data_IF_396563001716
#
_entry.id   IF_396563001716
#
_cell.length_a   1.000
_cell.length_b   1.000
_cell.length_c   1.000
_cell.angle_alpha   90.00
_cell.angle_beta   90.00
_cell.angle_gamma   90.00
#
_symmetry.space_group_name_H-M   'P 1'
#
loop_
_entity.id
_entity.type
_entity.pdbx_description
1 polymer ?
#
# COMPACT_ATOMS: atom_id res chain seq x y z
N UNK A 1 15.48 -2.57 60.06
CA UNK A 1 16.56 -0.80 59.41
C UNK A 1 16.39 0.35 60.13
N UNK A 2 17.78 0.78 60.67
CA UNK A 2 17.49 1.96 61.29
C UNK A 2 16.77 2.95 60.88
N UNK A 3 15.92 3.70 61.70
CA UNK A 3 15.88 4.90 61.11
C UNK A 3 16.76 6.42 61.40
N UNK A 4 17.14 6.82 60.38
CA UNK A 4 17.89 7.99 60.23
C UNK A 4 16.89 8.59 60.56
N UNK A 5 17.06 10.14 61.68
CA UNK A 5 16.51 11.42 61.66
C UNK A 5 17.74 12.49 61.44
N UNK A 6 17.28 13.30 60.53
CA UNK A 6 18.70 14.38 60.07
C UNK A 6 17.75 15.76 60.59
N UNK A 7 18.32 16.52 61.74
CA UNK A 7 17.70 17.67 61.29
C UNK A 7 18.96 18.54 61.22
N UNK A 8 18.24 19.59 60.20
CA UNK A 8 19.23 20.61 59.53
C UNK A 8 18.57 21.91 60.54
N UNK A 9 19.62 23.16 60.58
CA UNK A 9 19.39 23.90 61.37
C UNK A 9 19.83 25.34 59.79
N UNK A 10 18.64 26.11 59.92
CA UNK A 10 18.32 27.61 58.96
C UNK A 10 19.63 28.50 59.88
N UNK A 11 20.79 28.93 59.43
CA UNK A 11 21.94 30.09 59.99
C UNK A 11 21.42 30.84 60.46
N UNK A 12 20.02 31.87 60.11
CA UNK A 12 19.63 32.83 59.92
C UNK A 12 18.61 32.70 60.99
N UNK A 13 18.74 33.90 61.88
CA UNK A 13 17.51 34.18 63.39
C UNK A 13 16.15 35.19 62.12
N UNK A 14 15.77 34.21 61.58
CA UNK A 14 14.43 35.12 60.78
C UNK A 14 13.40 33.54 61.55
N UNK A 15 12.51 34.20 62.35
CA UNK A 15 11.57 32.95 63.35
C UNK A 15 10.33 32.98 62.46
N UNK A 16 10.49 33.52 61.40
CA UNK A 16 8.91 33.19 60.21
C UNK A 16 10.04 31.37 59.35
N UNK A 17 11.07 30.95 59.50
CA UNK A 17 10.79 30.15 58.48
C UNK A 17 11.19 28.54 59.34
N UNK A 18 10.05 28.22 59.27
CA UNK A 18 9.72 26.66 59.14
C UNK A 18 10.59 25.56 59.04
N UNK A 19 11.22 24.65 59.35
CA UNK A 19 12.01 23.33 59.09
C UNK A 19 11.35 22.29 58.68
N UNK A 20 11.45 22.28 57.57
CA UNK A 20 10.95 20.76 56.77
C UNK A 20 11.39 19.65 57.15
N UNK A 21 11.01 18.18 57.58
CA UNK A 21 11.31 17.32 57.91
C UNK A 21 11.27 16.35 56.84
N UNK A 22 12.07 15.91 56.22
CA UNK A 22 11.75 14.79 55.10
C UNK A 22 12.59 13.56 55.70
N UNK A 23 11.14 12.84 55.87
CA UNK A 23 11.69 11.34 56.05
C UNK A 23 11.03 10.39 55.17
N UNK A 24 12.10 9.02 55.31
CA UNK A 24 11.52 8.06 54.14
C UNK A 24 10.82 7.76 53.49
N UNK A 25 10.51 7.72 51.73
CA UNK A 25 9.21 7.66 51.12
C UNK A 25 8.32 5.72 51.56
N UNK A 26 9.72 5.67 52.02
CA UNK A 26 8.95 3.63 51.56
C UNK A 26 7.98 3.52 53.06
N UNK A 27 7.88 4.89 54.02
CA UNK A 27 7.11 4.49 55.41
C UNK A 27 5.62 5.01 54.76
N UNK A 28 5.10 5.58 53.82
CA UNK A 28 4.08 6.25 53.53
C UNK A 28 3.16 7.52 54.51
N UNK A 29 4.40 8.39 55.09
CA UNK A 29 4.46 9.15 55.73
C UNK A 29 4.67 10.86 55.10
N UNK A 30 3.53 11.82 55.07
CA UNK A 30 3.69 12.71 54.07
C UNK A 30 4.06 13.94 55.31
N UNK A 31 5.03 14.88 54.52
CA UNK A 31 5.66 16.13 55.45
C UNK A 31 5.15 16.84 56.17
N UNK A 32 5.56 16.51 57.74
CA UNK A 32 5.03 17.94 58.59
C UNK A 32 6.08 19.43 58.56
N UNK A 33 5.34 19.77 58.80
CA UNK A 33 5.96 21.24 59.00
C UNK A 33 6.65 21.53 61.04
N UNK A 34 7.53 21.91 61.14
CA UNK A 34 7.63 22.33 62.80
C UNK A 34 7.84 23.45 62.98
N UNK A 35 6.86 24.16 64.11
CA UNK A 35 7.13 25.13 64.26
C UNK A 35 7.59 25.67 65.72
N UNK A 36 8.27 26.71 66.00
CA UNK A 36 9.23 26.94 67.29
C UNK A 36 9.18 28.33 67.78
N UNK A 37 8.24 28.41 68.84
CA UNK A 37 7.81 29.67 69.39
C UNK A 37 8.27 29.25 70.80
N UNK A 38 9.01 30.49 71.22
CA UNK A 38 9.21 30.52 72.50
C UNK A 38 10.11 29.65 73.25
N UNK A 39 10.84 28.58 72.50
CA UNK A 39 11.84 27.63 72.76
C UNK A 39 10.26 25.91 73.36
N UNK A 40 9.27 26.05 72.91
CA UNK A 40 8.22 25.28 72.72
C UNK A 40 7.87 24.98 70.97
N UNK A 41 7.79 23.45 70.53
CA UNK A 41 7.64 23.07 68.82
C UNK A 41 6.66 22.05 68.84
N UNK A 42 5.42 22.85 67.79
CA UNK A 42 4.15 22.12 67.49
C UNK A 42 4.52 21.94 66.11
N UNK A 43 3.89 20.54 66.03
CA UNK A 43 3.53 19.59 64.86
C UNK A 43 2.01 20.03 64.26
N UNK A 44 2.09 20.63 63.13
CA UNK A 44 0.79 20.51 62.26
C UNK A 44 0.35 19.26 60.74
N UNK A 45 -0.95 18.87 61.34
CA UNK A 45 -1.86 18.25 59.77
C UNK A 45 -1.45 19.31 58.74
N UNK A 46 -1.43 18.52 57.46
CA UNK A 46 -1.54 19.80 56.39
C UNK A 46 -2.84 20.21 56.43
N UNK A 47 -3.32 21.47 56.23
CA UNK A 47 -4.40 21.86 55.60
C UNK A 47 -5.38 22.83 56.66
N UNK A 48 -4.88 23.27 58.12
CA UNK A 48 -5.80 23.92 58.77
C UNK A 48 -5.06 25.40 59.14
N UNK A 49 -5.89 26.09 59.04
CA UNK A 49 -5.50 27.58 59.44
C UNK A 49 -5.17 28.02 60.94
N UNK A 50 -3.68 28.46 61.23
CA UNK A 50 -3.91 28.87 62.74
C UNK A 50 -4.71 29.86 62.74
N UNK A 51 -5.40 30.35 64.10
CA UNK A 51 -5.73 31.54 64.78
C UNK A 51 -5.05 31.88 65.97
N UNK A 52 -4.18 32.86 66.19
CA UNK A 52 -3.47 33.83 67.05
C UNK A 52 -4.21 34.56 67.36
N UNK A 53 -4.40 34.20 69.37
CA UNK A 53 -5.24 35.47 70.19
C UNK A 53 -4.53 36.47 70.79
N UNK A 54 -3.12 36.50 70.48
CA UNK A 54 -2.34 37.66 70.35
C UNK A 54 -1.09 37.61 71.11
N UNK A 55 -1.13 36.19 72.16
CA UNK A 55 0.37 36.15 73.18
C UNK A 55 1.18 34.98 72.35
N UNK A 56 0.56 34.00 71.34
CA UNK A 56 1.69 33.55 71.06
C UNK A 56 1.29 32.15 71.14
N UNK A 57 0.06 31.57 71.32
CA UNK A 57 -0.22 30.50 71.79
C UNK A 57 -1.51 30.21 71.48
N UNK A 58 -1.23 28.98 70.38
CA UNK A 58 -2.58 28.64 69.20
C UNK A 58 -3.73 27.71 70.32
N UNK A 59 -5.12 28.55 69.89
CA UNK A 59 -6.34 28.25 70.96
C UNK A 59 -6.57 26.35 70.74
N UNK A 60 -6.21 25.78 69.59
CA UNK A 60 -7.01 24.38 69.06
C UNK A 60 -5.85 22.97 69.68
N UNK A 61 -6.47 21.76 70.14
CA UNK A 61 -5.47 20.92 70.50
C UNK A 61 -4.19 20.78 69.78
N UNK A 62 -3.25 20.81 69.91
CA UNK A 62 -1.92 20.86 69.79
C UNK A 62 -0.89 20.28 70.68
N UNK A 63 -0.89 18.89 70.82
CA UNK A 63 0.12 18.24 71.66
C UNK A 63 1.76 19.21 71.93
N UNK A 64 1.57 19.65 73.08
CA UNK A 64 2.60 20.47 73.84
C UNK A 64 3.58 19.32 73.86
N UNK A 65 4.61 19.82 73.20
CA UNK A 65 6.28 18.61 73.89
C UNK A 65 6.99 18.96 74.52
N UNK A 66 7.31 18.59 75.57
CA UNK A 66 8.19 19.38 76.90
C UNK A 66 9.69 18.94 76.44
N UNK A 67 10.74 19.28 76.28
CA UNK A 67 11.87 19.09 76.02
C UNK A 67 12.41 17.82 77.14
N UNK A 68 11.84 18.58 78.53
CA UNK A 68 12.77 17.24 79.92
C UNK A 68 11.75 15.88 79.42
N UNK A 69 11.10 15.63 78.90
CA UNK A 69 10.35 14.62 78.92
C UNK A 69 10.12 13.58 77.45
N UNK A 70 10.96 13.42 76.75
CA UNK A 70 11.50 12.65 75.65
C UNK A 70 11.10 11.42 75.63
N UNK A 71 11.09 10.53 76.99
CA UNK A 71 10.65 9.56 77.55
C UNK A 71 9.11 8.47 77.53
N UNK A 72 8.66 9.79 77.11
CA UNK A 72 6.88 9.58 77.32
C UNK A 72 6.16 10.00 75.80
N UNK A 73 6.29 9.66 74.67
CA UNK A 73 6.03 9.57 73.36
C UNK A 73 5.07 8.31 73.22
N UNK A 74 4.18 8.37 73.39
CA UNK A 74 3.10 7.21 73.32
C UNK A 74 2.39 7.72 71.98
N UNK A 75 2.67 7.06 71.24
CA UNK A 75 2.27 7.16 69.59
C UNK A 75 0.71 6.06 69.65
N UNK A 76 -0.16 6.72 69.70
CA UNK A 76 -1.78 6.12 69.11
C UNK A 76 -1.23 5.45 67.60
N UNK A 77 -0.98 4.22 67.70
CA UNK A 77 -0.88 3.64 66.56
C UNK A 77 0.22 2.50 66.61
N UNK A 78 -0.34 1.49 65.65
CA UNK A 78 0.23 -0.01 66.17
C UNK A 78 2.09 -0.34 65.55
N UNK A 79 2.40 -0.25 66.89
CA UNK A 79 4.04 -0.15 67.08
C UNK A 79 4.26 -1.36 66.51
N UNK A 80 5.15 -1.01 65.20
CA UNK A 80 6.32 -1.95 64.45
C UNK A 80 7.70 -1.72 64.75
N UNK A 81 7.79 -1.15 65.47
CA UNK A 81 9.69 -1.07 66.30
C UNK A 81 9.51 -2.09 67.76
N UNK A 82 9.64 -3.00 67.68
CA UNK A 82 10.27 -3.45 69.52
C UNK A 82 11.24 -3.88 69.69
N UNK A 83 12.18 -2.98 70.46
CA UNK A 83 13.64 -3.22 70.54
C UNK A 83 14.29 -2.48 71.44
N UNK A 84 14.36 -2.12 72.94
CA UNK A 84 14.34 -1.53 73.54
C UNK A 84 15.70 -1.40 73.55
N UNK A 85 16.60 0.19 73.57
CA UNK A 85 17.97 0.32 73.62
C UNK A 85 18.00 1.49 72.32
N UNK A 86 18.39 2.57 73.16
CA UNK A 86 19.13 3.80 72.22
C UNK A 86 20.72 3.43 71.95
N UNK A 87 20.50 2.75 71.10
CA UNK A 87 21.89 2.71 70.50
C UNK A 87 22.43 3.94 69.70
N UNK A 88 23.54 4.63 70.70
CA UNK A 88 24.68 6.09 69.91
C UNK A 88 25.30 5.35 69.43
N UNK A 89 25.11 5.36 68.05
CA UNK A 89 26.07 4.27 67.15
C UNK A 89 27.12 5.60 66.85
N UNK A 90 28.30 5.45 67.62
CA UNK A 90 29.43 6.37 67.49
C UNK A 90 30.33 5.71 65.32
N UNK A 91 30.29 6.89 64.87
CA UNK A 91 31.27 5.93 63.71
C UNK A 91 32.57 6.67 64.07
N UNK A 92 33.22 5.46 64.26
CA UNK A 92 34.63 5.53 64.80
C UNK A 92 35.64 6.08 62.88
N UNK A 93 35.81 7.37 62.70
CA UNK A 93 36.02 7.96 62.64
C UNK A 93 36.12 9.83 62.43
N UNK A 94 36.65 10.47 62.68
CA UNK A 94 36.67 11.91 62.36
C UNK A 94 36.43 12.70 63.18
N UNK A 95 37.23 13.26 64.32
CA UNK A 95 37.59 14.21 65.39
C UNK A 95 36.29 15.19 64.81
N UNK A 96 35.15 15.28 65.90
CA UNK A 96 35.21 16.76 66.35
C UNK A 96 33.95 16.39 67.44
N UNK A 97 34.33 17.15 68.95
CA UNK A 97 32.96 17.39 69.90
C UNK A 97 32.29 18.39 69.57
N UNK A 98 30.97 18.06 69.74
CA UNK A 98 30.14 19.05 69.71
C UNK A 98 29.90 19.46 71.04
N UNK A 99 29.85 20.93 71.14
CA UNK A 99 29.63 21.96 72.35
C UNK A 99 28.47 22.07 72.21
N UNK A 100 27.94 22.03 73.42
CA UNK A 100 26.59 23.12 73.84
C UNK A 100 26.35 24.03 74.28
N UNK A 101 26.36 25.39 73.53
CA UNK A 101 25.77 26.51 74.26
C UNK A 101 24.39 27.32 74.60
N UNK A 102 23.76 27.11 75.63
CA UNK A 102 22.71 27.68 76.10
C UNK A 102 22.85 27.53 77.75
N UNK A 103 23.03 28.99 77.89
CA UNK A 103 23.37 29.87 79.60
C UNK A 103 24.68 29.68 79.72
N UNK A 104 25.47 30.38 79.20
CA UNK A 104 26.68 31.13 79.95
C UNK A 104 27.30 30.46 81.47
N UNK A 105 27.28 29.12 81.46
CA UNK A 105 27.98 28.49 82.90
C UNK A 105 28.74 27.02 81.95
N UNK A 106 29.48 26.64 81.77
CA UNK A 106 29.52 25.22 81.55
C UNK A 106 29.51 24.65 82.39
N UNK A 107 29.19 23.07 82.79
CA UNK A 107 29.64 22.13 82.85
C UNK A 107 31.25 21.80 82.92
N UNK A 108 32.29 22.34 83.84
CA UNK A 108 33.49 21.79 83.55
C UNK A 108 33.48 20.58 84.60
N UNK A 109 34.06 19.52 83.56
CA UNK A 109 34.71 18.56 84.09
C UNK A 109 35.74 18.72 84.48
N UNK A 110 36.22 18.71 85.45
CA UNK A 110 37.32 19.07 86.13
C UNK A 110 38.61 18.22 85.87
N UNK A 111 38.85 17.80 84.79
CA UNK A 111 40.00 17.04 84.48
C UNK A 111 40.85 17.30 83.28
N UNK A 112 40.82 18.65 82.65
CA UNK A 112 41.54 19.32 81.34
C UNK A 112 42.05 20.34 82.03
N UNK A 113 43.71 20.38 81.52
CA UNK A 113 44.16 22.00 81.63
C UNK A 113 43.74 23.14 81.25
N UNK A 114 43.50 24.10 81.96
CA UNK A 114 43.61 25.41 81.48
C UNK A 114 44.93 25.85 80.66
N UNK A 115 44.53 26.22 79.39
CA UNK A 115 45.19 26.76 78.17
C UNK A 115 44.28 27.83 77.91
N UNK A 116 43.90 29.08 78.66
CA UNK A 116 44.65 30.66 78.40
C UNK A 116 44.82 30.46 76.78
N UNK A 117 44.73 30.93 75.50
CA UNK A 117 44.98 31.76 74.51
C UNK A 117 43.88 30.98 73.58
N UNK A 118 43.19 32.35 73.06
CA UNK A 118 41.89 32.73 71.63
C UNK A 118 42.71 33.49 71.19
N UNK A 119 43.36 32.91 69.84
CA UNK A 119 43.60 33.73 68.63
C UNK A 119 42.35 34.19 67.96
N UNK A 120 43.03 35.60 67.42
CA UNK A 120 41.62 36.14 67.04
C UNK A 120 41.59 35.57 65.74
N UNK A 121 40.08 36.02 65.10
CA UNK A 121 39.70 36.03 63.91
C UNK A 121 40.40 34.31 62.65
N UNK A 122 39.06 33.18 63.32
CA UNK A 122 38.93 32.38 61.90
C UNK A 122 38.02 33.40 60.87
N UNK A 123 39.03 33.43 59.88
CA UNK A 123 38.36 33.96 58.68
C UNK A 123 37.58 33.11 58.14
N UNK A 124 37.11 33.40 56.56
CA UNK A 124 36.09 32.74 55.81
C UNK A 124 36.74 31.67 55.42
N UNK A 125 38.08 31.49 55.21
CA UNK A 125 38.39 30.55 53.97
C UNK A 125 38.59 28.92 55.15
N UNK A 126 38.12 28.73 56.56
CA UNK A 126 38.45 27.54 56.65
C UNK A 126 36.92 26.43 57.03
N UNK A 127 35.73 26.97 56.22
CA UNK A 127 34.74 26.46 56.63
C UNK A 127 34.00 26.24 55.14
N UNK A 128 34.69 24.78 54.97
CA UNK A 128 34.43 23.79 54.25
C UNK A 128 33.02 23.56 54.64
N UNK A 129 32.14 24.40 53.95
CA UNK A 129 30.51 23.68 54.00
C UNK A 129 30.24 22.59 53.29
N UNK A 130 30.45 21.41 54.11
CA UNK A 130 29.58 20.15 53.54
C UNK A 130 28.45 20.03 53.12
N UNK A 131 28.36 20.91 51.71
CA UNK A 131 27.20 20.37 51.42
C UNK A 131 26.62 19.36 50.90
N UNK A 132 25.35 19.00 52.13
CA UNK A 132 25.17 17.31 52.12
C UNK A 132 24.92 17.22 50.53
N UNK A 133 25.54 16.35 49.93
CA UNK A 133 25.90 16.00 48.77
C UNK A 133 24.35 15.69 48.34
N UNK A 134 23.57 16.75 47.06
CA UNK A 134 22.46 16.77 46.51
C UNK A 134 21.94 15.12 46.51
N UNK A 135 21.00 14.42 46.80
CA UNK A 135 20.47 13.32 46.34
C UNK A 135 20.81 13.00 44.95
N UNK A 136 22.15 11.98 44.88
CA UNK A 136 22.52 11.63 43.44
C UNK A 136 21.67 12.20 42.42
N UNK A 137 21.59 12.90 41.62
CA UNK A 137 20.54 13.55 41.05
C UNK A 137 20.49 12.71 39.87
N UNK A 138 19.18 12.00 39.78
CA UNK A 138 19.35 10.91 39.05
C UNK A 138 18.61 11.33 37.68
N UNK A 139 19.93 10.67 37.00
CA UNK A 139 20.03 11.38 35.54
C UNK A 139 19.20 10.61 34.76
N UNK A 140 18.09 11.19 34.38
CA UNK A 140 16.95 10.67 33.65
C UNK A 140 18.03 9.70 32.37
N UNK A 141 17.32 8.62 32.48
CA UNK A 141 18.05 7.56 30.96
C UNK A 141 17.11 8.18 29.60
N UNK A 142 18.12 8.42 28.57
CA UNK A 142 17.64 8.69 27.56
C UNK A 142 16.13 7.90 26.82
N UNK A 143 15.64 8.06 26.27
CA UNK A 143 14.71 7.58 25.59
C UNK A 143 14.68 6.86 24.40
N UNK A 144 14.24 6.05 23.56
CA UNK A 144 14.32 5.05 22.47
C UNK A 144 12.91 5.35 21.92
N UNK A 145 12.78 5.59 20.76
CA UNK A 145 11.51 5.63 19.84
C UNK A 145 12.17 5.02 18.48
N UNK A 146 11.24 4.33 17.56
CA UNK A 146 11.51 3.67 16.40
C UNK A 146 9.98 4.58 15.26
N UNK A 147 9.82 4.71 14.59
CA UNK A 147 9.29 5.46 13.51
C UNK A 147 8.36 4.33 12.60
N UNK A 148 7.35 4.76 12.14
CA UNK A 148 6.46 4.21 11.09
C UNK A 148 7.06 4.48 9.70
N UNK A 149 7.11 3.27 8.52
CA UNK A 149 7.50 2.84 7.42
C UNK A 149 6.32 2.81 6.50
N UNK A 150 6.29 3.37 5.62
CA UNK A 150 4.77 3.17 4.20
C UNK A 150 5.70 3.59 3.07
N UNK A 151 5.67 2.57 2.29
CA UNK A 151 6.12 2.65 0.50
C UNK A 151 5.98 1.66 -0.34
N UNK A 152 5.68 1.46 -1.35
CA UNK A 152 5.16 0.31 -2.29
C UNK A 152 6.84 -0.59 -2.37
N UNK A 153 6.13 -1.61 -2.83
CA UNK A 153 7.71 -2.73 -2.94
C UNK A 153 8.15 -2.96 -4.08
N UNK A 154 7.17 -2.56 -5.41
CA UNK A 154 8.17 -2.50 -6.83
C UNK A 154 8.22 -3.64 -7.32
N UNK A 155 8.54 -3.94 -8.38
CA UNK A 155 8.35 -5.26 -9.24
C UNK A 155 8.92 -6.20 -9.44
N UNK A 156 10.37 -6.24 -8.92
CA UNK A 156 10.97 -7.85 -8.72
C UNK A 156 12.88 -7.71 -8.45
N UNK A 157 12.80 -6.42 -7.61
CA UNK A 157 13.86 -6.06 -6.65
C UNK A 157 13.68 -5.45 -5.44
N UNK A 158 14.58 -6.19 -4.47
CA UNK A 158 14.32 -5.75 -3.28
C UNK A 158 14.09 -3.72 -2.78
N UNK A 159 13.28 -3.34 -2.21
CA UNK A 159 13.04 -2.01 -1.97
C UNK A 159 13.32 -1.76 -0.33
N UNK A 160 14.58 -1.12 -0.16
CA UNK A 160 14.65 -0.52 1.41
C UNK A 160 13.80 0.31 1.83
N UNK A 161 13.62 -0.25 3.28
CA UNK A 161 12.81 0.51 4.21
C UNK A 161 13.57 0.58 5.52
N UNK A 162 13.40 2.41 5.25
CA UNK A 162 14.24 2.75 6.52
C UNK A 162 13.63 3.52 7.83
N UNK A 163 14.13 2.38 8.75
CA UNK A 163 13.61 2.50 10.64
C UNK A 163 14.59 3.79 10.85
N UNK A 164 14.04 4.53 11.18
CA UNK A 164 14.82 5.67 12.20
C UNK A 164 14.59 5.58 13.78
N UNK A 165 15.51 5.11 14.66
CA UNK A 165 15.69 5.12 15.70
C UNK A 165 16.43 5.96 16.62
N UNK A 166 15.10 7.13 17.56
CA UNK A 166 15.78 8.10 17.74
C UNK A 166 16.01 8.32 19.39
N UNK A 167 16.75 8.62 19.89
CA UNK A 167 17.19 8.76 21.04
C UNK A 167 17.16 9.91 21.76
N UNK A 168 16.28 10.53 23.07
CA UNK A 168 15.81 11.71 23.21
C UNK A 168 16.21 11.48 24.97
N UNK A 169 15.96 12.74 25.64
CA UNK A 169 16.77 13.24 27.05
C UNK A 169 18.26 13.29 26.95
N UNK A 170 18.85 12.87 28.00
CA UNK A 170 20.50 12.24 28.13
C UNK A 170 21.31 11.93 27.21
N UNK A 171 22.05 12.37 26.14
CA UNK A 171 22.95 12.06 25.22
C UNK A 171 24.16 11.23 25.90
N UNK A 172 24.60 12.00 26.94
CA UNK A 172 26.03 12.64 27.67
C UNK A 172 26.72 11.20 27.53
N UNK A 173 26.40 10.15 27.76
CA UNK A 173 26.81 8.28 27.94
C UNK A 173 26.17 7.78 26.50
N UNK A 174 26.75 6.34 26.31
CA UNK A 174 26.52 5.19 25.44
C UNK A 174 25.10 4.99 26.30
N UNK A 175 24.43 4.18 25.18
CA UNK A 175 23.41 3.26 25.22
C UNK A 175 22.96 2.37 24.25
N UNK A 176 22.36 0.88 24.70
CA UNK A 176 22.23 0.28 23.58
C UNK A 176 20.56 -0.66 23.29
N UNK A 177 20.22 -1.00 22.21
CA UNK A 177 19.03 -1.18 22.46
C UNK A 177 19.49 -2.37 21.12
N UNK A 178 18.28 -3.87 21.40
CA UNK A 178 18.00 -5.11 20.13
C UNK A 178 17.09 -4.35 19.08
N UNK A 179 17.26 -4.97 18.34
CA UNK A 179 16.24 -5.33 17.77
C UNK A 179 15.63 -6.31 17.10
N UNK A 180 14.16 -6.80 16.58
CA UNK A 180 14.20 -7.83 15.56
C UNK A 180 12.82 -7.77 14.59
N UNK A 181 12.82 -7.82 13.47
CA UNK A 181 12.13 -7.91 12.44
C UNK A 181 10.82 -8.78 13.14
N UNK A 182 9.43 -8.91 12.94
CA UNK A 182 8.37 -9.79 13.24
C UNK A 182 7.28 -9.75 12.17
N UNK A 183 6.62 -10.93 11.65
CA UNK A 183 5.44 -11.53 10.97
C UNK A 183 4.70 -10.22 11.29
N UNK A 184 3.61 -9.78 9.94
CA UNK A 184 2.34 -9.29 10.28
C UNK A 184 1.16 -9.68 9.16
N UNK A 185 0.58 -8.75 8.63
CA UNK A 185 0.34 -9.37 7.31
C UNK A 185 1.29 -10.29 6.47
N UNK A 186 1.94 -9.33 6.45
CA UNK A 186 3.60 -9.59 5.53
C UNK A 186 4.30 -10.80 6.24
N UNK A 187 4.88 -11.78 5.57
CA UNK A 187 5.44 -13.17 5.95
C UNK A 187 7.33 -12.48 5.66
N UNK A 188 8.01 -12.90 6.38
CA UNK A 188 9.40 -12.70 6.26
C UNK A 188 9.81 -13.94 4.68
N UNK A 189 9.10 -14.94 4.54
CA UNK A 189 9.25 -15.87 3.71
C UNK A 189 9.31 -15.43 2.21
N UNK A 190 8.09 -14.19 1.71
CA UNK A 190 7.73 -13.87 0.27
C UNK A 190 8.22 -12.34 0.52
N UNK A 191 7.96 -11.66 1.75
CA UNK A 191 7.40 -10.30 1.57
C UNK A 191 8.53 -9.03 1.87
N UNK A 192 9.09 -9.82 2.93
CA UNK A 192 10.67 -9.17 2.98
C UNK A 192 12.08 -9.78 3.81
N UNK A 193 12.96 -9.28 3.91
CA UNK A 193 14.20 -10.06 4.61
C UNK A 193 13.84 -9.47 6.30
N UNK A 194 13.82 -10.83 7.16
CA UNK A 194 14.08 -10.79 7.88
C UNK A 194 15.59 -10.37 8.87
N UNK A 195 15.44 -9.34 9.63
CA UNK A 195 16.26 -8.65 10.31
C UNK A 195 16.20 -8.66 11.33
N UNK A 196 17.53 -8.60 12.52
CA UNK A 196 18.24 -8.42 13.66
C UNK A 196 19.30 -7.99 14.48
N UNK A 197 19.51 -6.99 15.09
CA UNK A 197 21.00 -6.93 15.95
C UNK A 197 20.82 -5.77 16.82
N UNK A 198 21.73 -5.46 17.51
CA UNK A 198 22.04 -4.42 18.16
C UNK A 198 21.89 -2.79 17.75
N UNK A 199 21.74 -2.14 17.90
CA UNK A 199 22.30 -0.71 17.85
C UNK A 199 22.79 0.53 18.64
N UNK A 200 24.03 0.77 18.70
CA UNK A 200 24.56 1.07 19.67
C UNK A 200 24.53 2.97 19.57
N UNK A 201 23.88 3.21 20.73
CA UNK A 201 24.32 4.96 20.37
C UNK A 201 25.57 5.37 20.91
N UNK A 202 26.31 5.88 20.34
CA UNK A 202 27.88 6.78 21.23
C UNK A 202 27.27 8.00 22.06
N UNK A 203 28.42 8.62 22.72
CA UNK A 203 28.07 9.60 23.43
C UNK A 203 27.46 11.30 22.67
N UNK A 204 26.05 11.61 22.47
CA UNK A 204 26.20 12.83 21.53
C UNK A 204 25.31 11.96 20.38
N UNK A 205 25.22 10.85 20.27
CA UNK A 205 24.44 10.65 18.88
C UNK A 205 22.42 10.33 19.33
N UNK A 206 22.04 10.85 18.37
CA UNK A 206 20.61 10.75 18.64
C UNK A 206 19.76 9.74 17.81
N UNK A 207 20.07 9.38 16.46
CA UNK A 207 19.43 8.57 15.57
C UNK A 207 20.55 7.43 15.48
N UNK A 208 19.62 6.26 14.95
CA UNK A 208 20.23 4.94 14.18
C UNK A 208 19.27 4.89 12.88
N UNK A 209 19.41 3.89 12.20
CA UNK A 209 19.08 3.45 10.52
C UNK A 209 18.78 2.10 11.03
N UNK A 210 17.63 1.10 11.63
CA UNK A 210 17.83 -0.24 10.64
C UNK A 210 17.19 0.04 8.94
N UNK A 211 17.67 -1.16 8.73
CA UNK A 211 17.13 -1.26 7.22
C UNK A 211 16.85 -2.51 6.91
N UNK A 212 15.22 -2.47 6.12
CA UNK A 212 14.71 -3.69 5.85
C UNK A 212 14.44 -3.76 4.93
N UNK A 213 15.10 -5.18 3.96
CA UNK A 213 14.62 -5.08 2.27
C UNK A 213 13.18 -5.90 2.36
N UNK A 214 12.55 -5.52 1.45
CA UNK A 214 11.48 -5.44 1.41
C UNK A 214 11.17 -6.30 -0.34
N UNK A 215 10.82 -7.39 -0.60
CA UNK A 215 11.00 -8.00 -1.62
C UNK A 215 9.69 -7.98 -2.86
N UNK A 216 9.73 -7.32 -3.70
CA UNK A 216 8.84 -6.75 -4.51
C UNK A 216 8.72 -7.68 -6.13
N UNK A 217 7.60 -7.64 -6.00
CA UNK A 217 6.94 -8.66 -7.39
C UNK A 217 5.99 -8.02 -8.28
N UNK A 218 4.94 -9.47 -9.00
CA UNK A 218 3.93 -8.40 -9.56
C UNK A 218 2.65 -9.38 -9.74
N UNK A 219 2.62 -9.80 -8.65
CA UNK A 219 1.63 -10.51 -7.96
C UNK A 219 0.47 -9.57 -7.16
N UNK A 220 -0.95 -9.80 -7.27
CA UNK A 220 -1.73 -8.32 -6.71
C UNK A 220 -1.83 -8.74 -5.23
N UNK A 221 -1.83 -8.05 -4.56
CA UNK A 221 -1.56 -8.33 -2.78
C UNK A 221 -2.57 -7.17 -2.46
N UNK A 222 -3.07 -7.66 -1.00
CA UNK A 222 -3.32 -6.36 -0.59
C UNK A 222 -2.13 -5.99 0.27
N UNK A 223 -2.58 -4.06 0.99
CA UNK A 223 -1.46 -3.99 1.42
C UNK A 223 -1.02 -4.31 2.74
N UNK A 224 -0.11 -4.75 2.85
CA UNK A 224 0.37 -5.41 4.31
C UNK A 224 1.72 -5.13 5.29
N UNK A 225 1.70 -5.51 6.36
CA UNK A 225 2.57 -4.94 7.58
C UNK A 225 3.14 -5.98 8.42
N UNK A 226 4.54 -5.55 8.49
CA UNK A 226 5.83 -6.39 9.76
C UNK A 226 5.70 -5.36 10.60
N UNK A 227 6.54 -6.00 11.74
CA UNK A 227 7.07 -4.91 12.75
C UNK A 227 8.56 -5.47 13.04
N UNK A 228 9.14 -3.91 13.43
CA UNK A 228 10.66 -3.81 14.02
C UNK A 228 10.30 -3.74 15.68
N UNK A 229 10.62 -4.58 16.70
CA UNK A 229 10.38 -4.23 17.60
C UNK A 229 11.70 -4.31 18.75
N UNK A 230 11.48 -3.24 19.34
CA UNK A 230 13.04 -2.41 20.12
C UNK A 230 12.70 -3.63 20.88
N UNK A 231 13.87 -4.19 22.18
CA UNK A 231 13.61 -4.96 23.22
C UNK A 231 15.42 -4.70 23.96
N UNK A 232 15.47 -5.40 24.97
CA UNK A 232 17.07 -5.42 25.73
C UNK A 232 17.83 -3.79 26.00
N UNK A 233 16.94 -2.73 26.07
CA UNK A 233 17.76 -1.62 26.35
C UNK A 233 18.85 -1.50 27.43
N UNK A 234 19.93 -1.15 27.35
CA UNK A 234 20.88 -0.61 28.35
C UNK A 234 21.46 0.58 28.53
N UNK A 235 21.05 1.36 29.88
CA UNK A 235 21.46 2.69 29.89
C UNK A 235 20.02 3.43 29.24
N UNK A 236 18.97 3.16 28.82
CA UNK A 236 18.00 3.41 28.33
C UNK A 236 16.50 3.21 28.42
N UNK A 237 15.32 4.01 28.41
CA UNK A 237 14.26 3.56 28.55
C UNK A 237 13.79 3.25 27.13
N UNK A 238 13.01 2.33 26.48
CA UNK A 238 12.51 2.43 24.97
C UNK A 238 11.01 3.02 25.85
N UNK A 239 10.39 3.90 24.95
CA UNK A 239 9.84 4.83 24.88
C UNK A 239 8.65 4.33 23.94
N UNK A 240 9.12 4.08 22.95
CA UNK A 240 8.17 3.42 21.98
C UNK A 240 8.87 2.24 21.18
N UNK A 241 8.10 1.05 21.36
CA UNK A 241 8.75 -0.39 21.30
C UNK A 241 8.39 -1.22 19.61
N UNK A 242 8.28 0.27 18.87
CA UNK A 242 7.07 -0.95 18.08
C UNK A 242 7.20 0.22 16.84
N UNK A 243 8.00 -0.17 15.52
CA UNK A 243 7.80 0.48 14.38
C UNK A 243 6.94 -0.44 13.30
N UNK A 244 6.37 -0.07 12.64
CA UNK A 244 5.44 -0.66 11.37
C UNK A 244 5.92 -0.69 10.33
N UNK A 245 6.22 -1.36 9.49
CA UNK A 245 6.55 -1.55 7.96
C UNK A 245 5.39 -1.46 7.38
N UNK A 246 4.57 -0.62 6.49
CA UNK A 246 3.57 -0.88 5.45
C UNK A 246 3.88 -0.91 4.03
N UNK A 247 3.75 -2.59 3.39
CA UNK A 247 4.15 -2.61 2.38
C UNK A 247 3.16 -2.44 1.30
N UNK A 248 2.96 -1.22 0.56
CA UNK A 248 1.66 -0.82 -0.39
C UNK A 248 2.03 -1.55 -1.75
N UNK A 249 0.89 -2.53 -2.04
CA UNK A 249 0.98 -3.08 -3.17
C UNK A 249 0.83 -2.15 -4.47
N UNK A 250 1.73 -2.32 -4.99
CA UNK A 250 1.55 -1.41 -6.51
C UNK A 250 1.32 -1.98 -7.87
N UNK A 251 0.89 -3.43 -7.44
CA UNK A 251 0.71 -4.14 -8.88
C UNK A 251 -0.50 -4.08 -9.34
N UNK A 252 -1.01 -4.09 -10.59
CA UNK A 252 -2.13 -3.67 -10.87
C UNK A 252 -3.06 -5.28 -11.80
N UNK A 253 -4.27 -5.41 -11.21
CA UNK A 253 -5.09 -6.51 -12.29
C UNK A 253 -4.17 -6.51 -14.16
N UNK A 254 -3.78 -7.10 -14.32
CA UNK A 254 -3.56 -7.05 -15.53
C UNK A 254 -5.02 -8.54 -15.88
N UNK A 255 -5.53 -8.00 -17.11
CA UNK A 255 -6.26 -8.90 -17.87
C UNK A 255 -6.52 -9.70 -19.51
N UNK A 256 -6.27 -10.15 -19.56
CA UNK A 256 -5.97 -10.98 -21.28
C UNK A 256 -6.63 -10.26 -22.30
N UNK A 257 -6.28 -9.99 -23.35
CA UNK A 257 -6.97 -9.34 -24.19
C UNK A 257 -7.83 -10.11 -25.20
N UNK A 258 -9.05 -9.84 -25.63
CA UNK A 258 -9.88 -10.05 -26.56
C UNK A 258 -10.26 -9.54 -28.06
N UNK A 259 -9.29 -10.00 -29.33
CA UNK A 259 -10.06 -9.27 -30.42
C UNK A 259 -10.18 -10.48 -31.27
N UNK A 260 -10.97 -10.27 -32.56
CA UNK A 260 -11.68 -10.84 -33.33
C UNK A 260 -11.03 -10.96 -35.09
N UNK A 261 -10.92 -11.66 -35.89
CA UNK A 261 -10.24 -11.84 -37.43
C UNK A 261 -11.25 -11.55 -38.21
N UNK A 262 -11.15 -10.27 -38.90
CA UNK A 262 -12.26 -10.46 -40.40
C UNK A 262 -11.99 -11.54 -41.21
N UNK A 263 -13.07 -12.14 -41.99
CA UNK A 263 -13.17 -13.27 -42.83
C UNK A 263 -14.14 -12.87 -44.58
N UNK A 264 -13.43 -13.26 -45.24
CA UNK A 264 -14.06 -13.03 -46.59
C UNK A 264 -13.96 -14.49 -47.34
N UNK A 265 -14.95 -15.02 -47.95
CA UNK A 265 -15.30 -15.94 -48.63
C UNK A 265 -16.61 -15.96 -49.69
N UNK A 266 -16.49 -16.63 -50.76
CA UNK A 266 -17.81 -16.57 -51.17
C UNK A 266 -18.89 -17.40 -50.63
N UNK A 267 -20.00 -17.09 -51.23
CA UNK A 267 -21.55 -17.74 -50.64
C UNK A 267 -22.22 -18.89 -51.27
N UNK A 268 -21.32 -19.20 -52.31
CA UNK A 268 -21.74 -20.23 -52.84
C UNK A 268 -23.43 -20.64 -52.96
N UNK A 269 -24.08 -21.58 -53.71
CA UNK A 269 -25.44 -21.18 -54.93
C UNK A 269 -26.87 -22.03 -53.98
N UNK A 270 -26.56 -22.46 -53.09
CA UNK A 270 -28.22 -23.49 -52.55
C UNK A 270 -28.50 -23.53 -51.42
N UNK A 271 -26.90 -23.33 -50.66
CA UNK A 271 -27.48 -23.71 -48.93
C UNK A 271 -25.87 -22.54 -48.40
N UNK A 272 -26.15 -23.16 -46.85
CA UNK A 272 -25.17 -21.61 -46.29
C UNK A 272 -24.03 -22.25 -46.40
N UNK A 273 -23.12 -21.53 -46.56
CA UNK A 273 -21.32 -21.21 -46.00
C UNK A 273 -21.38 -20.61 -44.65
N UNK A 274 -20.74 -21.41 -44.39
CA UNK A 274 -19.69 -21.06 -42.78
C UNK A 274 -18.89 -20.48 -43.13
N UNK A 275 -19.34 -18.75 -41.89
CA UNK A 275 -18.18 -18.19 -41.75
C UNK A 275 -17.61 -18.00 -40.65
N UNK A 276 -16.26 -18.42 -40.45
CA UNK A 276 -16.04 -19.13 -39.53
C UNK A 276 -14.84 -18.04 -38.72
N UNK A 277 -15.48 -17.00 -37.68
CA UNK A 277 -14.62 -15.86 -36.88
C UNK A 277 -13.43 -16.48 -35.66
N UNK A 278 -12.86 -16.27 -35.77
CA UNK A 278 -11.84 -16.18 -34.74
C UNK A 278 -11.66 -15.73 -33.55
N UNK A 279 -12.19 -15.36 -32.57
CA UNK A 279 -11.99 -14.70 -31.11
C UNK A 279 -10.35 -15.57 -30.79
N UNK A 280 -9.39 -14.26 -30.85
CA UNK A 280 -8.02 -14.34 -30.19
C UNK A 280 -8.06 -13.73 -28.73
N UNK A 281 -7.44 -14.71 -27.40
CA UNK A 281 -7.46 -14.17 -26.37
C UNK A 281 -5.91 -14.57 -26.20
N UNK A 282 -5.05 -12.95 -25.87
CA UNK A 282 -3.74 -12.68 -25.82
C UNK A 282 -3.65 -12.27 -24.06
N UNK A 283 -2.18 -12.56 -23.67
CA UNK A 283 -1.72 -12.21 -22.59
C UNK A 283 -0.69 -13.43 -21.69
N UNK A 284 -0.20 -12.47 -20.99
CA UNK A 284 0.92 -13.54 -19.99
C UNK A 284 0.38 -14.95 -19.53
N UNK A 285 1.09 -15.65 -18.92
CA UNK A 285 0.65 -17.42 -18.81
C UNK A 285 -0.07 -16.73 -17.38
N UNK A 286 0.00 -15.74 -16.61
CA UNK A 286 -0.24 -15.81 -15.38
C UNK A 286 -1.86 -14.89 -15.66
N UNK A 287 -1.90 -14.00 -16.77
CA UNK A 287 -3.24 -13.09 -17.32
C UNK A 287 -4.20 -14.08 -17.71
N UNK A 288 -3.57 -15.50 -18.40
CA UNK A 288 -4.28 -16.79 -19.06
C UNK A 288 -4.88 -17.69 -18.02
N UNK A 289 -4.17 -18.03 -16.60
CA UNK A 289 -4.71 -18.65 -15.63
C UNK A 289 -5.89 -18.80 -15.47
N UNK A 290 -6.72 -17.71 -15.14
CA UNK A 290 -8.40 -18.07 -15.11
C UNK A 290 -9.21 -18.05 -16.65
N UNK A 291 -10.36 -17.82 -16.57
CA UNK A 291 -11.54 -17.73 -17.37
C UNK A 291 -11.96 -16.84 -17.22
N UNK A 292 -12.38 -16.32 -18.34
CA UNK A 292 -12.72 -14.98 -18.93
C UNK A 292 -14.00 -15.62 -20.42
N UNK A 293 -14.90 -14.02 -20.83
CA UNK A 293 -16.20 -14.39 -21.16
C UNK A 293 -16.30 -12.82 -22.44
N UNK A 294 -16.66 -13.38 -23.45
CA UNK A 294 -17.16 -11.81 -23.97
C UNK A 294 -18.55 -12.66 -24.47
N UNK A 295 -19.39 -11.42 -25.02
CA UNK A 295 -20.46 -11.60 -25.68
C UNK A 295 -20.54 -10.92 -27.24
N UNK A 296 -20.98 -11.99 -28.19
CA UNK A 296 -20.47 -11.41 -29.50
C UNK A 296 -22.48 -11.50 -30.25
N UNK A 297 -22.66 -10.89 -31.54
CA UNK A 297 -23.68 -10.88 -32.30
C UNK A 297 -23.07 -9.94 -33.51
N UNK A 298 -24.09 -10.52 -34.50
CA UNK A 298 -23.86 -9.88 -35.56
C UNK A 298 -25.13 -8.82 -35.88
N UNK A 299 -24.17 -8.03 -36.58
CA UNK A 299 -25.20 -6.35 -37.31
C UNK A 299 -25.19 -6.78 -38.62
N UNK A 300 -25.72 -5.99 -39.29
CA UNK A 300 -25.92 -5.52 -40.50
C UNK A 300 -25.05 -4.73 -41.52
N UNK A 301 -24.45 -5.27 -42.27
CA UNK A 301 -23.74 -3.95 -43.49
C UNK A 301 -24.19 -3.70 -44.39
N UNK A 302 -23.60 -3.82 -45.29
CA UNK A 302 -24.55 -4.27 -46.81
C UNK A 302 -25.68 -5.13 -46.79
N UNK A 303 -25.02 -6.24 -46.69
CA UNK A 303 -25.90 -7.79 -46.63
C UNK A 303 -26.93 -7.66 -45.23
N UNK A 304 -27.99 -8.13 -45.14
CA UNK A 304 -29.31 -7.98 -44.55
C UNK A 304 -29.44 -9.26 -43.43
N UNK A 305 -29.46 -9.48 -42.19
CA UNK A 305 -30.36 -10.79 -42.12
C UNK A 305 -31.73 -10.47 -42.12
N UNK A 306 -32.39 -11.89 -42.23
CA UNK A 306 -32.17 -12.82 -42.95
C UNK A 306 -31.68 -13.13 -44.53
N UNK A 307 -31.90 -12.17 -45.37
CA UNK A 307 -31.95 -12.31 -46.46
C UNK A 307 -29.84 -13.23 -47.02
N UNK A 308 -29.09 -12.76 -46.35
CA UNK A 308 -27.90 -12.96 -47.20
C UNK A 308 -27.14 -13.51 -46.08
N UNK A 309 -27.91 -13.95 -44.55
CA UNK A 309 -26.86 -14.04 -43.78
C UNK A 309 -28.02 -14.79 -42.49
N UNK A 310 -27.79 -15.77 -41.41
CA UNK A 310 -28.56 -15.62 -40.45
C UNK A 310 -27.93 -15.07 -39.13
N UNK A 311 -28.57 -14.19 -38.80
CA UNK A 311 -28.80 -13.24 -37.78
C UNK A 311 -28.44 -13.77 -36.47
N UNK A 312 -27.18 -13.61 -36.06
CA UNK A 312 -26.70 -14.43 -34.23
C UNK A 312 -27.31 -13.46 -33.39
N UNK A 313 -28.63 -13.39 -32.63
CA UNK A 313 -28.58 -12.33 -31.53
C UNK A 313 -27.36 -12.50 -30.06
N UNK A 314 -26.94 -11.56 -29.31
CA UNK A 314 -26.25 -11.39 -28.51
C UNK A 314 -25.77 -13.09 -27.50
N UNK A 315 -24.91 -13.43 -27.69
CA UNK A 315 -24.56 -14.97 -27.28
C UNK A 315 -22.50 -14.75 -26.23
N UNK A 316 -23.05 -15.32 -25.09
CA UNK A 316 -21.91 -15.44 -24.33
C UNK A 316 -20.74 -16.91 -25.12
N UNK A 317 -19.66 -16.37 -24.96
CA UNK A 317 -18.29 -17.05 -25.23
C UNK A 317 -17.64 -17.18 -24.13
N UNK A 318 -17.32 -18.35 -23.76
CA UNK A 318 -16.11 -18.32 -22.32
C UNK A 318 -14.89 -19.09 -22.87
N UNK A 319 -13.61 -18.41 -22.21
CA UNK A 319 -12.40 -18.92 -22.47
C UNK A 319 -11.98 -19.59 -21.65
N UNK A 320 -11.77 -20.73 -21.24
CA UNK A 320 -11.10 -21.85 -19.79
C UNK A 320 -9.71 -21.13 -19.44
N UNK A 321 -9.46 -21.73 -18.79
CA UNK A 321 -8.05 -21.18 -18.15
C UNK A 321 -6.95 -21.56 -19.30
N UNK A 322 -6.12 -20.99 -19.77
CA UNK A 322 -5.27 -21.24 -20.78
C UNK A 322 -5.61 -21.27 -22.23
N UNK A 323 -7.08 -21.27 -22.48
CA UNK A 323 -7.18 -21.23 -23.69
C UNK A 323 -7.12 -19.75 -24.09
N UNK A 324 -6.96 -19.74 -25.75
CA UNK A 324 -6.02 -18.66 -26.46
C UNK A 324 -7.03 -18.76 -27.68
N UNK A 325 -7.83 -19.27 -28.02
CA UNK A 325 -8.69 -19.04 -29.09
C UNK A 325 -10.06 -19.45 -29.10
N UNK A 326 -10.99 -19.51 -29.86
CA UNK A 326 -12.30 -19.76 -29.88
C UNK A 326 -12.66 -19.55 -31.51
N UNK A 327 -13.80 -20.25 -31.79
CA UNK A 327 -14.19 -19.91 -33.12
C UNK A 327 -15.82 -19.46 -32.79
N UNK A 328 -16.60 -18.63 -33.23
CA UNK A 328 -18.01 -18.45 -34.38
C UNK A 328 -18.60 -18.10 -35.28
N UNK A 329 -19.51 -18.99 -35.82
CA UNK A 329 -19.87 -19.62 -37.40
C UNK A 329 -21.03 -18.73 -37.01
N UNK A 330 -21.01 -18.04 -38.33
CA UNK A 330 -22.28 -16.89 -39.00
C UNK A 330 -22.43 -18.27 -40.27
N UNK A 331 -23.91 -18.34 -40.55
CA UNK A 331 -23.90 -19.14 -41.36
C UNK A 331 -24.59 -17.83 -42.85
N UNK A 332 -23.85 -17.94 -44.11
CA UNK A 332 -24.52 -17.21 -44.99
C UNK A 332 -24.84 -17.68 -46.12
N UNK A 333 -26.24 -17.14 -46.41
CA UNK A 333 -26.83 -18.03 -47.35
C UNK A 333 -26.54 -17.67 -48.72
N UNK A 334 -26.52 -19.09 -49.68
CA UNK A 334 -25.86 -18.78 -51.09
C UNK A 334 -26.85 -19.29 -52.13
N UNK A 335 -26.93 -18.32 -52.94
CA UNK A 335 -28.10 -18.56 -54.04
C UNK A 335 -27.10 -18.30 -55.76
N UNK A 336 -28.11 -18.02 -56.53
CA UNK A 336 -27.27 -17.72 -57.61
C UNK A 336 -27.60 -16.06 -59.03
N UNK A 337 -27.79 -15.64 -57.76
CA UNK A 337 -28.23 -14.08 -58.24
C UNK A 337 -26.79 -13.36 -57.90
N UNK A 338 -26.61 -12.74 -59.31
CA UNK A 338 -25.37 -12.10 -59.53
C UNK A 338 -25.88 -10.74 -58.76
N UNK A 339 -25.29 -10.39 -57.73
CA UNK A 339 -24.89 -9.58 -56.72
C UNK A 339 -23.66 -8.95 -56.86
N UNK A 340 -23.26 -7.28 -56.44
CA UNK A 340 -22.19 -6.83 -56.03
C UNK A 340 -21.65 -7.89 -54.47
N UNK A 341 -20.20 -7.44 -54.57
CA UNK A 341 -19.72 -8.15 -52.84
C UNK A 341 -20.16 -7.07 -51.93
N UNK A 342 -20.78 -7.98 -50.73
CA UNK A 342 -21.43 -7.51 -49.55
C UNK A 342 -20.67 -7.76 -48.31
N UNK A 343 -21.09 -6.94 -47.43
CA UNK A 343 -20.58 -7.33 -46.29
C UNK A 343 -21.65 -7.32 -44.81
N UNK A 344 -21.42 -8.05 -43.75
CA UNK A 344 -22.25 -8.07 -42.30
C UNK A 344 -20.88 -7.86 -41.08
N UNK A 345 -21.51 -7.54 -39.84
CA UNK A 345 -20.23 -7.87 -38.94
C UNK A 345 -20.83 -8.73 -37.73
N UNK A 346 -19.82 -8.59 -37.01
CA UNK A 346 -19.71 -9.82 -35.73
C UNK A 346 -18.91 -8.99 -34.76
N UNK A 347 -19.95 -8.47 -33.98
CA UNK A 347 -19.70 -7.36 -32.87
C UNK A 347 -19.04 -8.01 -31.50
N UNK A 348 -17.72 -7.74 -31.09
CA UNK A 348 -17.89 -8.19 -29.27
C UNK A 348 -18.21 -7.14 -28.80
N UNK A 349 -18.40 -7.75 -27.72
CA UNK A 349 -19.08 -6.41 -26.10
C UNK A 349 -19.06 -7.49 -25.42
N UNK A 350 -19.60 -6.41 -23.96
CA UNK A 350 -19.67 -7.25 -22.71
C UNK A 350 -18.33 -8.10 -22.36
N UNK A 351 -17.16 -7.41 -22.25
CA UNK A 351 -15.70 -8.50 -21.76
C UNK A 351 -15.68 -8.49 -19.98
N UNK A 352 -15.65 -10.19 -19.56
CA UNK A 352 -15.72 -10.31 -17.86
C UNK A 352 -14.49 -10.73 -17.82
N UNK A 353 -13.50 -10.33 -17.19
CA UNK A 353 -11.91 -10.42 -16.81
C UNK A 353 -11.23 -11.13 -18.02
N UNK A 354 -11.54 -9.76 -18.82
CA UNK A 354 -10.84 -9.06 -20.03
C UNK A 354 -11.07 -7.99 -20.36
N UNK A 355 -10.15 -7.19 -21.56
CA UNK A 355 -10.69 -6.45 -22.57
C UNK A 355 -11.05 -6.59 -23.77
N UNK A 356 -11.13 -5.95 -24.61
CA UNK A 356 -11.56 -6.22 -25.70
C UNK A 356 -10.49 -4.79 -26.91
N UNK A 357 -9.80 -5.27 -27.85
CA UNK A 357 -8.95 -4.58 -28.67
C UNK A 357 -9.01 -4.36 -29.45
N UNK A 358 -10.09 -5.21 -30.47
CA UNK A 358 -10.72 -5.19 -31.43
C UNK A 358 -11.93 -5.74 -31.26
N UNK A 359 -13.22 -4.98 -31.76
CA UNK A 359 -14.42 -5.19 -31.10
C UNK A 359 -15.40 -5.50 -32.50
N UNK A 360 -14.91 -5.81 -33.72
CA UNK A 360 -14.97 -5.48 -34.96
C UNK A 360 -14.24 -6.63 -36.21
N UNK A 361 -15.68 -7.66 -35.97
CA UNK A 361 -15.15 -8.72 -37.47
C UNK A 361 -16.22 -8.23 -38.44
N UNK A 362 -15.33 -8.32 -39.63
CA UNK A 362 -16.67 -8.19 -40.78
C UNK A 362 -15.86 -9.20 -41.85
N UNK A 363 -17.63 -9.76 -41.88
CA UNK A 363 -17.90 -10.73 -42.89
C UNK A 363 -18.09 -9.87 -44.31
N UNK A 364 -17.10 -10.07 -45.23
CA UNK A 364 -17.23 -10.14 -46.71
C UNK A 364 -17.61 -11.19 -47.75
N UNK A 365 -18.75 -11.11 -48.05
CA UNK A 365 -19.62 -11.65 -48.81
C UNK A 365 -18.70 -11.45 -50.47
N UNK A 366 -18.29 -12.24 -50.96
CA UNK A 366 -17.75 -12.90 -52.37
C UNK A 366 -18.81 -12.88 -53.06
N UNK A 367 -19.73 -12.47 -54.15
CA UNK A 367 -20.31 -13.02 -54.87
C UNK A 367 -19.42 -13.93 -55.63
N UNK A 368 -19.34 -15.29 -56.06
CA UNK A 368 -19.14 -15.89 -56.93
C UNK A 368 -20.14 -16.61 -58.14
N UNK A 369 -21.80 -15.57 -58.51
CA UNK A 369 -22.57 -15.64 -59.46
C UNK A 369 -21.98 -15.19 -60.76
N UNK A 370 -22.22 -15.76 -61.45
CA UNK A 370 -22.10 -15.18 -63.10
C UNK A 370 -23.35 -14.67 -63.75
N UNK A 371 -23.41 -13.76 -65.01
CA UNK A 371 -24.39 -13.77 -65.58
C UNK A 371 -24.83 -14.72 -65.81
N UNK A 372 -26.05 -15.02 -66.35
CA UNK A 372 -26.70 -16.22 -67.40
C UNK A 372 -25.58 -16.37 -68.55
N UNK A 373 -25.32 -17.43 -69.04
CA UNK A 373 -24.80 -18.21 -70.16
C UNK A 373 -25.34 -19.25 -70.68
N UNK A 374 -26.48 -19.22 -71.42
CA UNK A 374 -27.34 -20.89 -71.22
C UNK A 374 -27.05 -21.73 -72.57
N UNK A 375 -25.90 -20.83 -73.43
CA UNK A 375 -25.61 -21.83 -74.68
C UNK A 375 -24.37 -22.09 -74.87
N UNK A 376 -23.48 -21.10 -73.58
CA UNK A 376 -21.89 -21.34 -73.01
C UNK A 376 -20.88 -20.84 -74.07
N UNK A 377 -21.56 -19.78 -75.05
CA UNK A 377 -20.35 -19.67 -76.29
C UNK A 377 -19.57 -18.04 -75.84
N UNK A 378 -19.89 -18.20 -74.54
CA UNK A 378 -18.68 -17.05 -73.69
C UNK A 378 -19.64 -15.42 -73.52
N UNK A 379 -20.90 -15.31 -74.20
CA UNK A 379 -21.45 -14.09 -74.31
C UNK A 379 -23.01 -13.85 -73.59
N UNK A 380 -23.07 -13.20 -72.40
CA UNK A 380 -23.69 -13.53 -71.11
C UNK A 380 -25.14 -13.21 -71.90
N UNK A 381 -26.18 -14.03 -71.57
CA UNK A 381 -27.59 -13.91 -72.11
C UNK A 381 -28.29 -12.48 -71.32
N UNK A 382 -27.66 -11.72 -71.01
CA UNK A 382 -28.13 -10.19 -71.12
C UNK A 382 -27.69 -9.47 -72.34
N UNK A 383 -26.61 -10.04 -72.82
CA UNK A 383 -26.46 -9.07 -74.48
C UNK A 383 -26.00 -10.18 -75.65
N UNK A 384 -25.96 -11.05 -75.24
CA UNK A 384 -27.00 -12.71 -76.38
C UNK A 384 -28.22 -12.49 -76.83
N UNK A 385 -28.65 -12.39 -78.06
CA UNK A 385 -29.13 -12.01 -78.76
C UNK A 385 -29.96 -13.60 -79.31
N UNK A 386 -29.43 -14.74 -79.62
CA UNK A 386 -29.61 -15.95 -79.75
C UNK A 386 -29.21 -16.87 -78.57
N UNK A 387 -29.73 -16.72 -77.15
CA UNK A 387 -29.77 -17.28 -76.37
C UNK A 387 -29.82 -18.84 -75.82
N UNK A 388 -30.19 -19.59 -77.10
CA UNK A 388 -29.74 -21.23 -76.77
C UNK A 388 -29.18 -21.36 -78.12
N UNK A 389 -28.18 -20.59 -79.15
CA UNK A 389 -27.28 -20.84 -79.73
C UNK A 389 -26.06 -20.32 -80.31
N UNK A 390 -25.07 -21.32 -79.72
CA UNK A 390 -23.79 -20.75 -79.50
C UNK A 390 -23.25 -19.31 -81.16
N UNK A 391 -22.84 -18.10 -80.39
CA UNK A 391 -21.88 -17.69 -81.31
C UNK A 391 -21.23 -16.65 -81.28
N UNK A 392 -20.53 -15.96 -81.47
CA UNK A 392 -19.44 -14.98 -80.93
C UNK A 392 -19.45 -13.95 -80.94
N UNK A 393 -19.10 -13.12 -79.61
CA UNK A 393 -19.26 -12.09 -79.05
C UNK A 393 -19.64 -10.85 -80.42
N UNK A 394 -18.96 -10.71 -81.55
CA UNK A 394 -18.78 -9.86 -82.68
C UNK A 394 -20.36 -10.00 -83.13
N UNK A 395 -21.08 -10.76 -82.66
CA UNK A 395 -22.20 -11.11 -83.87
C UNK A 395 -22.99 -11.09 -82.23
N UNK A 396 -22.94 -10.56 -81.32
CA UNK A 396 -24.03 -10.17 -80.39
C UNK A 396 -24.54 -11.86 -79.97
N UNK A 397 -23.51 -13.01 -79.53
CA UNK A 397 -23.96 -14.38 -79.40
C UNK A 397 -24.88 -15.52 -80.30
N UNK A 398 -25.29 -14.28 -81.66
CA UNK A 398 -25.53 -14.98 -82.40
C UNK A 398 -24.79 -15.98 -83.70
N UNK A 399 -24.85 -16.53 -84.21
CA UNK A 399 -24.13 -17.49 -85.64
C UNK A 399 -24.06 -16.55 -86.47
N UNK A 400 -22.76 -16.75 -86.64
CA UNK A 400 -22.67 -15.79 -88.11
C UNK A 400 -23.89 -16.74 -89.08
N UNK A 401 -24.41 -16.05 -89.91
CA UNK A 401 -25.57 -15.86 -91.21
C UNK A 401 -24.84 -16.43 -92.25
N UNK A 402 -24.63 -17.46 -91.99
CA UNK A 402 -24.00 -18.41 -93.97
C UNK A 402 -25.24 -18.71 -94.71
N UNK A 403 -24.51 -18.20 -96.01
CA UNK A 403 -25.60 -18.15 -97.15
C UNK A 403 -24.85 -18.92 -97.76
N UNK A 404 -25.69 -19.85 -97.86
CA UNK A 404 -25.69 -21.38 -98.65
C UNK A 404 -26.00 -20.99 -100.25
N UNK A 405 -24.75 -21.01 -101.26
CA UNK A 405 -25.25 -20.97 -102.33
C UNK A 405 -24.56 -22.46 -103.39
N UNK A 406 -25.63 -23.16 -103.90
CA UNK A 406 -25.34 -24.29 -104.18
C UNK A 406 -24.33 -25.66 -103.68
N UNK A 407 -24.60 -25.26 -101.96
CA UNK A 407 -24.27 -26.43 -101.69
C UNK A 407 -22.79 -26.66 -101.02
N UNK A 408 -22.09 -25.00 -101.52
CA UNK A 408 -21.05 -24.66 -100.37
C UNK A 408 -21.26 -23.98 -99.44
N UNK A 409 -20.47 -23.93 -98.48
CA UNK A 409 -20.59 -22.21 -97.01
C UNK A 409 -19.67 -21.64 -98.06
N UNK A 410 -20.05 -20.66 -98.01
CA UNK A 410 -19.02 -19.02 -97.96
C UNK A 410 -19.37 -18.44 -97.08
N UNK A 411 -18.22 -18.34 -96.06
CA UNK A 411 -17.97 -17.25 -95.05
C UNK A 411 -18.22 -15.81 -95.84
N UNK A 412 -18.82 -15.20 -95.03
CA UNK A 412 -19.12 -13.27 -95.62
C UNK A 412 -19.02 -12.46 -94.19
N UNK A 413 -17.83 -11.87 -94.46
CA UNK A 413 -17.26 -10.56 -93.60
C UNK A 413 -18.16 -9.67 -93.56
N UNK A 414 -19.50 -9.16 -93.42
CA UNK A 414 -20.10 -7.98 -93.58
C UNK A 414 -19.28 -6.67 -93.40
N UNK A 415 -17.79 -6.83 -92.93
CA UNK A 415 -17.04 -5.53 -93.34
C UNK A 415 -17.25 -5.17 -94.87
N UNK A 416 -17.44 -6.09 -95.98
CA UNK A 416 -16.69 -5.99 -96.69
C UNK A 416 -17.95 -5.71 -97.90
N UNK A 417 -19.44 -5.49 -98.22
CA UNK A 417 -20.28 -5.36 -98.62
C UNK A 417 -20.28 -3.87 -99.35
N UNK A 418 -19.40 -4.13 -100.29
CA UNK A 418 -19.21 -2.91 -101.49
C UNK A 418 -20.45 -3.60 -102.19
N UNK A 419 -21.84 -2.92 -102.46
CA UNK A 419 -22.76 -3.06 -103.73
C UNK A 419 -22.47 -2.24 -104.88
N UNK A 420 -20.93 -2.72 -105.35
CA UNK A 420 -20.91 -1.84 -107.08
C UNK A 420 -21.29 -2.82 -108.01
N UNK A 421 -22.70 -1.80 -108.23
CA UNK A 421 -23.76 -2.44 -109.11
C UNK A 421 -23.25 -1.97 -110.32
N UNK A 422 -22.62 -2.80 -111.30
CA UNK A 422 -22.53 -2.98 -112.80
C UNK A 422 -23.13 -4.02 -113.44
N UNK A 423 -23.71 -3.76 -114.10
CA UNK A 423 -24.78 -4.64 -115.40
C UNK A 423 -23.69 -4.78 -116.39
N UNK A 424 -22.96 -6.11 -117.05
CA UNK A 424 -23.07 -6.20 -118.20
C UNK A 424 -22.69 -7.92 -118.37
N UNK A 425 -24.06 -8.38 -118.79
CA UNK A 425 -23.79 -9.63 -119.59
C UNK A 425 -22.83 -10.56 -119.70
N UNK A 426 -23.58 -11.76 -118.64
CA UNK A 426 -23.66 -13.38 -118.96
C UNK A 426 -24.43 -14.17 -117.82
N UNK A 427 -25.45 -14.76 -118.54
CA UNK A 427 -26.72 -14.49 -118.01
C UNK A 427 -26.59 -15.88 -116.90
N UNK A 428 -26.52 -15.75 -115.78
CA UNK A 428 -26.87 -16.64 -114.72
C UNK A 428 -27.77 -15.85 -113.57
N UNK A 429 -29.31 -16.18 -113.49
CA UNK A 429 -30.34 -15.26 -112.58
C UNK A 429 -30.35 -16.22 -111.74
N UNK A 430 -29.57 -15.84 -110.69
CA UNK A 430 -29.88 -16.39 -109.10
C UNK A 430 -30.76 -15.93 -108.78
N UNK A 431 -31.73 -16.49 -108.04
CA UNK A 431 -32.98 -16.37 -107.40
C UNK A 431 -32.60 -16.27 -105.57
N UNK A 432 -32.76 -14.79 -105.10
CA UNK A 432 -32.67 -14.79 -103.97
C UNK A 432 -33.83 -15.07 -103.35
N UNK A 433 -33.99 -16.36 -103.07
CA UNK A 433 -35.37 -16.81 -102.07
C UNK A 433 -34.96 -16.80 -100.94
N UNK A 434 -35.19 -15.61 -99.89
CA UNK A 434 -34.82 -15.83 -98.40
C UNK A 434 -34.26 -14.86 -98.00
N UNK A 435 -34.67 -13.40 -97.77
CA UNK A 435 -33.99 -12.82 -97.11
C UNK A 435 -35.54 -12.39 -96.28
N UNK A 436 -35.80 -12.41 -95.06
CA UNK A 436 -37.20 -12.26 -94.11
C UNK A 436 -35.90 -11.09 -93.26
N UNK A 437 -36.35 -9.91 -93.53
CA UNK A 437 -35.68 -8.78 -92.41
C UNK A 437 -35.95 -8.84 -91.09
N UNK A 438 -35.88 -9.34 -90.12
CA UNK A 438 -36.59 -9.13 -88.88
C UNK A 438 -35.16 -8.73 -87.80
#
# INVERSE_FOLDING_TARGET
MPCSLILGYPRDRDESKGVEVYINPATGLSARTLYGVGGHWFVRPTGSAINWDGDGIPTESGVAVNPNDINNLSVNGPKQCTGGGTNLVGFEDWSHLIYNFRDGKGFADSSLPDTTEIPEELTNENIELMEANPPADTVALPGISINDVSSTEGNSSTTNFDFTVTRAGNTTGTSSVHFTTADGTASSLSDYSSNSGTLNFAAGETTKTINVDINGDTVVEPDETFNVNLSNCTLCNIADAKGVGTIENDDLVTVPSIFINDVAKTEGNVTTTDFNFTLTRSGTAAQLANPSSVTWATSDGTATGPSDYTAVPPTVISFAAGETSKTVTVLVNGDTTVEPNETFNVNLSVCVNCTITDNLGVGTIVNDDGVRDVDNDGVPDNIDQCLTVPGPASNNGCPEKQVVVGGEILGIDMSSLFVAGAFANAGWIIPITGVTAG
#
